data_IF_319412150094
#
_entry.id   IF_319412150094
#
_cell.length_a   1.000
_cell.length_b   1.000
_cell.length_c   1.000
_cell.angle_alpha   90.00
_cell.angle_beta   90.00
_cell.angle_gamma   90.00
#
_symmetry.space_group_name_H-M   'P 1'
#
loop_
_entity.id
_entity.type
_entity.pdbx_description
1 polymer ?
#
# COMPACT_ATOMS: atom_id res chain seq x y z
N UNK A 1 -10.78 -2.03 -6.67
CA UNK A 1 -11.14 -3.31 -5.24
C UNK A 1 -11.63 -3.46 -4.25
N UNK A 2 -12.71 -3.96 -3.26
CA UNK A 2 -13.17 -3.60 -2.48
C UNK A 2 -12.27 -4.02 -1.32
N UNK A 3 -11.88 -3.53 0.26
CA UNK A 3 -11.20 -4.09 0.65
C UNK A 3 -12.11 -4.91 1.38
N UNK A 4 -11.62 -6.26 1.73
CA UNK A 4 -11.55 -7.24 2.00
C UNK A 4 -12.59 -7.59 3.29
N UNK A 5 -12.48 -6.81 4.19
CA UNK A 5 -13.05 -6.39 5.57
C UNK A 5 -14.33 -5.50 5.44
N UNK A 6 -14.38 -4.88 4.25
CA UNK A 6 -15.56 -3.67 4.91
C UNK A 6 -16.57 -4.47 3.28
N UNK A 7 -17.63 -4.03 4.03
CA UNK A 7 -18.53 -5.52 2.94
C UNK A 7 -19.15 -4.11 2.15
N UNK A 8 -19.24 -2.74 2.74
CA UNK A 8 -20.32 -2.04 2.66
C UNK A 8 -19.47 -1.06 1.69
N UNK A 9 -19.73 -1.08 0.52
CA UNK A 9 -19.15 -0.29 -0.79
C UNK A 9 -20.49 0.71 -1.65
N UNK A 10 -19.99 2.35 -1.30
CA UNK A 10 -21.27 2.94 -1.72
C UNK A 10 -20.37 3.82 -2.71
N UNK A 11 -19.50 2.87 -3.53
CA UNK A 11 -19.04 3.42 -4.89
C UNK A 11 -19.94 2.88 -6.17
N UNK A 12 -20.66 3.85 -6.93
CA UNK A 12 -21.48 3.76 -7.63
C UNK A 12 -20.64 3.13 -9.07
N UNK A 13 -20.57 1.70 -8.78
CA UNK A 13 -20.65 0.77 -9.90
C UNK A 13 -21.31 0.97 -10.76
N UNK A 14 -22.14 1.21 -11.16
CA UNK A 14 -23.36 0.97 -11.89
C UNK A 14 -23.20 2.50 -12.96
N UNK A 15 -22.73 3.27 -12.55
CA UNK A 15 -22.71 4.77 -13.50
C UNK A 15 -21.30 4.38 -14.27
N UNK A 16 -20.57 3.89 -14.48
CA UNK A 16 -19.25 3.35 -15.06
C UNK A 16 -19.50 1.96 -16.02
N UNK A 17 -20.21 1.82 -17.31
CA UNK A 17 -20.49 1.08 -17.84
C UNK A 17 -18.60 0.19 -18.31
N UNK A 18 -17.69 0.63 -18.26
CA UNK A 18 -15.97 0.38 -18.01
C UNK A 18 -15.53 -0.32 -17.03
N UNK A 19 -16.15 -0.61 -15.78
CA UNK A 19 -15.31 -1.04 -14.70
C UNK A 19 -15.80 -2.16 -14.73
N UNK A 20 -14.49 -2.86 -14.13
CA UNK A 20 -14.94 -4.63 -13.94
C UNK A 20 -14.56 -4.36 -12.19
N UNK A 21 -15.99 -4.94 -11.27
CA UNK A 21 -15.40 -5.62 -10.14
C UNK A 21 -15.05 -6.46 -9.91
N UNK A 22 -13.81 -6.52 -9.26
CA UNK A 22 -12.82 -7.51 -9.13
C UNK A 22 -13.40 -8.01 -7.43
N UNK A 23 -14.16 -8.97 -6.93
CA UNK A 23 -14.18 -9.56 -5.46
C UNK A 23 -13.02 -10.23 -5.38
N UNK A 24 -12.44 -9.60 -3.98
CA UNK A 24 -11.23 -10.89 -3.46
C UNK A 24 -11.76 -12.44 -3.38
N UNK A 25 -11.41 -13.08 -3.92
CA UNK A 25 -11.53 -15.10 -3.41
C UNK A 25 -11.31 -15.08 -1.93
N UNK A 26 -12.54 -15.30 -0.66
CA UNK A 26 -12.41 -15.36 0.03
C UNK A 26 -12.17 -17.20 0.60
N UNK A 27 -11.23 -17.68 0.61
CA UNK A 27 -11.51 -19.03 1.02
C UNK A 27 -10.70 -18.80 2.74
N UNK A 28 -11.26 -19.79 3.81
CA UNK A 28 -11.24 -18.70 5.01
C UNK A 28 -9.98 -19.38 5.46
N UNK A 29 -8.94 -18.29 5.77
CA UNK A 29 -7.75 -18.70 6.18
C UNK A 29 -6.38 -18.25 5.35
N UNK A 30 -6.66 -18.78 3.68
CA UNK A 30 -5.84 -17.90 2.90
C UNK A 30 -6.23 -16.56 1.73
N UNK A 31 -5.23 -15.73 1.76
CA UNK A 31 -5.30 -14.72 1.21
C UNK A 31 -4.90 -14.92 -0.20
N UNK A 32 -5.13 -15.23 -1.04
CA UNK A 32 -4.72 -15.11 -2.75
C UNK A 32 -4.55 -13.72 -3.57
N UNK A 33 -3.37 -13.59 -3.46
CA UNK A 33 -2.61 -12.43 -4.10
C UNK A 33 -2.47 -12.79 -5.65
N UNK A 34 -2.62 -13.82 -6.30
CA UNK A 34 -2.57 -13.99 -7.75
C UNK A 34 -2.96 -12.94 -8.64
N UNK A 35 -4.26 -13.47 -8.35
CA UNK A 35 -4.98 -12.21 -9.50
C UNK A 35 -4.84 -10.82 -9.15
N UNK A 36 -4.62 -10.67 -7.91
CA UNK A 36 -4.07 -8.71 -8.04
C UNK A 36 -2.64 -8.67 -8.65
N UNK A 37 -1.43 -9.30 -8.73
CA UNK A 37 -0.59 -9.32 -9.31
C UNK A 37 -0.49 -9.51 -10.71
N UNK A 38 -1.33 -10.00 -10.88
CA UNK A 38 -2.13 -10.14 -12.82
C UNK A 38 -2.74 -9.25 -12.86
N UNK A 39 -3.13 -8.37 -12.28
CA UNK A 39 -4.21 -7.00 -12.64
C UNK A 39 -2.95 -6.40 -12.60
N UNK A 40 -2.18 -6.25 -11.81
CA UNK A 40 -0.76 -5.11 -11.64
C UNK A 40 0.11 -4.71 -13.28
N UNK A 41 -0.23 -6.21 -13.93
CA UNK A 41 0.85 -6.08 -15.18
C UNK A 41 -0.20 -5.61 -16.15
N UNK A 42 -1.04 -5.18 -16.15
CA UNK A 42 -2.03 -4.71 -17.10
C UNK A 42 -2.23 -3.04 -16.67
N UNK A 43 -1.58 -2.65 -15.54
CA UNK A 43 -2.25 -1.57 -14.83
C UNK A 43 -1.58 -0.30 -15.16
N UNK A 44 -2.53 0.51 -15.56
CA UNK A 44 -1.83 2.27 -15.81
C UNK A 44 -1.26 2.79 -15.04
N UNK A 45 -2.81 2.97 -13.82
CA UNK A 45 -2.28 3.71 -12.48
C UNK A 45 -2.66 2.80 -11.15
N UNK A 46 -2.68 3.07 -10.12
CA UNK A 46 -3.14 2.69 -8.87
C UNK A 46 -3.99 3.75 -8.30
N UNK A 47 -5.43 3.74 -8.18
CA UNK A 47 -5.55 4.81 -7.11
C UNK A 47 -6.56 4.45 -5.92
N UNK A 48 -5.97 4.44 -4.83
CA UNK A 48 -6.52 4.13 -3.61
C UNK A 48 -6.64 5.54 -2.42
N UNK A 49 -7.00 5.46 -1.02
CA UNK A 49 -6.58 6.23 -0.18
C UNK A 49 -5.54 6.18 0.91
N UNK A 50 -4.99 4.83 1.20
CA UNK A 50 -4.09 4.54 2.12
C UNK A 50 -3.44 3.45 2.22
N UNK A 51 -3.90 2.56 1.53
CA UNK A 51 -4.14 0.72 1.52
C UNK A 51 -3.19 0.20 1.10
N UNK A 52 -2.58 -0.90 1.29
CA UNK A 52 -1.52 -1.23 1.34
C UNK A 52 -1.49 -1.70 -0.04
N UNK A 53 -2.16 -2.53 -1.21
CA UNK A 53 -1.57 -2.36 -2.76
C UNK A 53 -1.26 -1.32 -3.52
N UNK A 54 -1.33 0.31 -2.84
CA UNK A 54 -0.49 0.86 -3.46
C UNK A 54 0.68 0.84 -3.14
N UNK A 55 1.65 0.05 -1.86
CA UNK A 55 3.01 -0.33 -2.03
C UNK A 55 3.16 -1.41 -2.70
N UNK A 56 2.50 -2.40 -2.84
CA UNK A 56 2.65 -3.24 -4.12
C UNK A 56 2.59 -2.63 -5.49
N UNK A 57 2.20 -1.67 -5.85
CA UNK A 57 2.04 -0.95 -7.33
C UNK A 57 3.12 -0.43 -7.39
N UNK A 58 3.61 0.58 -6.17
CA UNK A 58 4.78 1.33 -6.46
C UNK A 58 6.40 0.44 -6.22
N UNK A 59 6.24 -0.73 -5.84
CA UNK A 59 7.13 -2.09 -6.06
C UNK A 59 7.44 -2.48 -7.28
N UNK A 60 5.93 -2.38 -8.39
CA UNK A 60 5.99 -2.73 -9.24
C UNK A 60 6.33 -2.31 -10.84
N UNK A 61 6.70 -0.68 -10.21
CA UNK A 61 7.03 0.39 -10.94
C UNK A 61 5.73 1.53 -11.38
N UNK A 62 4.24 1.00 -10.89
CA UNK A 62 3.14 1.21 -11.39
C UNK A 62 2.87 2.61 -10.84
N UNK A 63 2.47 3.75 -11.29
CA UNK A 63 2.29 4.97 -10.68
C UNK A 63 1.22 4.70 -9.66
N UNK A 64 1.18 5.30 -8.72
CA UNK A 64 -0.22 5.57 -7.24
C UNK A 64 -0.72 6.80 -7.61
N UNK A 65 -1.89 7.09 -7.38
CA UNK A 65 -2.77 8.29 -6.76
C UNK A 65 -3.15 7.94 -5.48
N UNK A 66 -2.61 8.23 -4.16
CA UNK A 66 -3.04 8.09 -2.78
C UNK A 66 -3.48 9.76 -1.79
N UNK A 67 -3.78 9.16 -1.23
CA UNK A 67 -4.26 10.42 -0.09
C UNK A 67 -2.69 10.94 0.55
N UNK A 68 -2.63 11.75 1.51
CA UNK A 68 -1.51 12.13 2.01
C UNK A 68 -1.19 11.71 3.43
N UNK A 69 -2.43 10.12 3.76
CA UNK A 69 -2.32 9.56 4.78
C UNK A 69 -1.77 8.44 4.58
N UNK A 70 -1.21 8.29 2.75
CA UNK A 70 -0.83 7.24 2.39
C UNK A 70 0.82 6.62 2.86
N UNK A 71 1.60 5.61 3.22
CA UNK A 71 2.94 5.22 3.22
C UNK A 71 3.23 5.39 1.59
N UNK A 72 2.74 5.69 0.45
CA UNK A 72 3.10 6.45 -0.64
C UNK A 72 3.02 7.64 -1.24
N UNK A 73 2.83 8.31 -0.52
CA UNK A 73 2.53 9.88 -0.82
C UNK A 73 3.95 10.25 -1.13
N UNK A 74 4.77 9.85 -0.56
CA UNK A 74 6.76 11.01 -0.94
C UNK A 74 6.25 10.18 -2.18
N UNK A 75 6.05 8.76 -2.95
CA UNK A 75 6.62 8.69 -4.16
C UNK A 75 4.93 8.37 -5.14
N UNK A 76 3.95 8.90 -4.94
CA UNK A 76 2.67 9.01 -5.60
C UNK A 76 2.31 10.43 -6.00
N UNK A 77 1.37 10.42 -6.51
CA UNK A 77 0.16 11.53 -6.88
C UNK A 77 -0.95 11.64 -6.37
N UNK A 78 -1.03 12.99 -6.13
CA UNK A 78 -1.92 13.52 -5.05
C UNK A 78 -3.41 14.09 -5.95
N UNK A 79 -3.20 14.76 -6.95
CA UNK A 79 -3.88 15.14 -7.78
C UNK A 79 -4.61 14.04 -8.55
N UNK A 80 -5.79 13.46 -8.61
CA UNK A 80 -6.10 12.38 -10.21
C UNK A 80 -6.26 13.44 -11.24
N UNK A 81 -6.45 14.90 -11.82
CA UNK A 81 -6.44 15.67 -12.94
C UNK A 81 -5.03 15.64 -13.81
N UNK A 82 -3.82 15.12 -12.96
CA UNK A 82 -2.82 13.84 -13.67
C UNK A 82 -2.77 12.94 -14.04
N UNK A 83 -3.92 12.09 -13.84
CA UNK A 83 -3.69 10.47 -14.67
C UNK A 83 -3.39 10.17 -15.39
N UNK A 84 -2.96 10.87 -16.52
CA UNK A 84 -2.75 10.73 -18.08
C UNK A 84 -1.30 10.57 -18.13
N UNK A 85 -1.22 11.86 -17.28
CA UNK A 85 0.31 11.83 -17.09
C UNK A 85 0.85 11.50 -15.95
N UNK A 86 1.12 10.63 -15.08
CA UNK A 86 1.35 10.11 -13.88
C UNK A 86 2.72 10.48 -13.34
N UNK A 87 3.46 11.20 -12.26
CA UNK A 87 4.37 11.37 -11.85
C UNK A 87 5.17 9.70 -10.89
N UNK A 88 6.38 9.76 -11.55
CA UNK A 88 7.23 8.50 -10.97
C UNK A 88 8.27 8.73 -10.78
N UNK A 89 8.54 9.11 -9.72
CA UNK A 89 9.73 9.69 -8.52
C UNK A 89 10.43 8.69 -8.41
N UNK A 90 11.63 8.85 -8.03
CA UNK A 90 12.71 7.90 -7.39
C UNK A 90 12.38 7.17 -6.37
N UNK A 91 12.18 6.08 -5.88
CA UNK A 91 11.43 5.13 -4.88
C UNK A 91 12.82 4.62 -4.22
N UNK A 92 13.86 4.76 -4.51
CA UNK A 92 14.93 3.90 -3.89
C UNK A 92 15.03 3.84 -2.19
N UNK A 93 14.86 5.06 -2.29
CA UNK A 93 14.72 6.05 -0.62
C UNK A 93 13.33 5.25 -0.09
N UNK A 94 12.56 5.39 -0.85
CA UNK A 94 11.37 5.36 -0.10
C UNK A 94 11.22 3.88 0.38
N UNK A 95 11.74 2.73 -0.86
CA UNK A 95 11.58 1.35 -0.70
C UNK A 95 12.70 0.96 0.71
N UNK A 96 13.90 1.53 0.92
CA UNK A 96 14.65 1.14 1.64
C UNK A 96 14.01 1.46 3.21
N UNK A 97 13.48 2.67 3.07
CA UNK A 97 12.91 3.52 4.43
C UNK A 97 12.08 2.14 4.91
N UNK A 98 10.87 1.75 4.24
CA UNK A 98 10.14 0.81 4.18
C UNK A 98 10.32 -0.64 4.18
N UNK A 99 11.57 -1.35 3.77
CA UNK A 99 12.27 -2.37 4.11
C UNK A 99 12.78 -2.44 5.46
N UNK A 100 13.22 -0.92 6.16
CA UNK A 100 14.11 -1.00 7.23
C UNK A 100 12.62 -0.80 8.86
N UNK A 101 11.66 -0.82 8.00
CA UNK A 101 10.55 -0.53 9.09
C UNK A 101 9.42 -2.32 8.98
N UNK A 102 9.46 -3.08 7.95
CA UNK A 102 9.16 -3.98 7.60
C UNK A 102 10.08 -5.10 8.98
N UNK A 103 8.80 -5.84 8.96
CA UNK A 103 9.39 -6.92 10.14
C UNK A 103 8.53 -8.59 9.63
N UNK A 104 9.42 -9.49 9.83
CA UNK A 104 8.66 -11.16 9.98
C UNK A 104 8.07 -11.06 11.01
N UNK A 105 7.32 -11.75 10.83
CA UNK A 105 6.11 -12.55 12.37
C UNK A 105 7.34 -13.23 12.87
N UNK A 106 8.38 -14.00 12.58
CA UNK A 106 9.37 -14.46 13.51
C UNK A 106 10.25 -13.23 14.21
N UNK A 107 10.52 -12.27 13.80
CA UNK A 107 10.87 -11.43 14.30
C UNK A 107 10.69 -10.50 15.37
N UNK A 108 9.09 -10.28 15.46
CA UNK A 108 8.24 -9.69 16.27
C UNK A 108 8.49 -10.73 17.70
N UNK A 109 8.23 -12.25 17.45
CA UNK A 109 8.42 -13.10 18.39
C UNK A 109 10.10 -13.65 18.76
N UNK A 110 10.72 -13.07 18.98
CA UNK A 110 11.90 -12.63 18.86
C UNK A 110 12.80 -11.15 19.75
N UNK A 111 11.30 -10.68 19.70
CA UNK A 111 11.53 -8.87 20.05
C UNK A 111 12.37 -7.96 19.43
N UNK A 112 12.97 -8.15 18.45
CA UNK A 112 13.72 -7.64 17.61
C UNK A 112 12.72 -6.07 17.12
N UNK A 113 12.13 -5.91 16.41
CA UNK A 113 11.21 -4.51 16.74
C UNK A 113 11.52 -3.90 17.61
N UNK A 114 10.85 -4.82 18.79
CA UNK A 114 11.09 -3.77 20.26
C UNK A 114 12.50 -3.66 20.75
N UNK A 115 13.73 -3.88 20.19
CA UNK A 115 15.14 -4.21 20.67
C UNK A 115 15.80 -2.86 19.62
N UNK A 116 15.52 -2.83 18.67
CA UNK A 116 15.45 -1.56 17.96
C UNK A 116 14.71 -0.19 18.40
N UNK A 117 13.78 -0.34 18.78
CA UNK A 117 12.67 0.85 18.90
C UNK A 117 13.24 1.67 20.41
N UNK A 118 13.39 0.61 21.22
CA UNK A 118 13.52 0.60 22.52
C UNK A 118 15.06 1.66 22.97
N UNK A 119 16.26 1.92 22.19
CA UNK A 119 17.14 2.34 22.32
C UNK A 119 16.37 3.69 22.19
N UNK A 120 15.71 4.29 20.86
CA UNK A 120 15.59 5.88 20.72
C UNK A 120 14.68 6.43 21.81
N UNK A 121 13.70 5.30 22.29
CA UNK A 121 12.63 5.80 22.89
C UNK A 121 12.89 6.22 24.47
N UNK A 122 14.48 5.68 24.93
CA UNK A 122 15.11 5.42 25.88
C UNK A 122 16.08 7.35 25.73
N UNK A 123 16.86 7.33 24.38
CA UNK A 123 17.41 8.26 24.09
C UNK A 123 16.41 9.86 24.39
N UNK A 124 15.40 9.48 23.77
CA UNK A 124 14.38 10.55 23.35
C UNK A 124 13.45 10.75 24.58
N UNK A 125 13.22 9.90 25.66
CA UNK A 125 11.83 10.76 26.96
C UNK A 125 13.01 9.83 28.22
N UNK A 126 13.87 9.15 28.00
CA UNK A 126 14.42 9.06 29.47
C UNK A 126 16.19 9.90 30.07
N UNK A 127 16.58 10.49 28.78
CA UNK A 127 17.28 11.40 28.94
C UNK A 127 17.21 12.89 28.95
N UNK A 128 16.76 12.95 30.62
CA UNK A 128 16.68 14.40 30.81
C UNK A 128 17.14 14.59 31.82
#
# INVERSE_FOLDING_TARGET
RPHPRNIVHNFPVEKYDHVRVNLPKRDWGTYDDTDFKKILKSTWAVVNHSSNPAMEAVIHGIPVFVSEKSLCHDVGNTDLSDIMHPAMPARQNWANRLAYTEWFTEEFREGKPWARIRKRLEEKYLKK
#
